data_IF_996747963351
#
_entry.id   IF_996747963351
#
_cell.length_a   1.000
_cell.length_b   1.000
_cell.length_c   1.000
_cell.angle_alpha   90.00
_cell.angle_beta   90.00
_cell.angle_gamma   90.00
#
_symmetry.space_group_name_H-M   'P 1'
#
loop_
_entity.id
_entity.type
_entity.pdbx_description
1 polymer ?
#
# COMPACT_ATOMS: atom_id res chain seq x y z
N UNK A 1 2.61 3.54 -2.30
CA UNK A 1 2.96 2.54 -2.50
C UNK A 1 1.88 2.12 -3.24
N UNK A 2 1.63 2.40 -4.86
CA UNK A 2 0.24 2.36 -5.61
C UNK A 2 0.94 1.56 -6.57
N UNK A 3 1.91 1.23 -6.96
CA UNK A 3 2.52 -0.18 -7.65
C UNK A 3 2.43 -1.16 -7.11
N UNK A 4 2.95 -1.21 -5.57
CA UNK A 4 2.75 -2.79 -4.80
C UNK A 4 1.64 -3.10 -5.37
N UNK A 5 0.70 -1.87 -4.80
CA UNK A 5 -1.17 -2.55 -4.61
C UNK A 5 -1.37 -3.08 -5.92
N UNK A 6 -1.23 -2.16 -6.92
CA UNK A 6 -1.56 -2.34 -8.32
C UNK A 6 -1.03 -4.09 -8.75
N UNK A 7 0.58 -4.45 -8.13
CA UNK A 7 1.08 -5.39 -9.19
C UNK A 7 0.86 -7.27 -8.24
N UNK A 8 -0.19 -6.65 -6.68
CA UNK A 8 -0.49 -7.47 -6.03
C UNK A 8 -1.87 -7.88 -6.17
N UNK A 9 -2.88 -6.47 -6.61
CA UNK A 9 -3.90 -6.96 -7.27
C UNK A 9 -4.14 -8.05 -8.80
N UNK A 10 -3.03 -7.60 -9.25
CA UNK A 10 -2.65 -7.92 -10.42
C UNK A 10 -2.49 -10.18 -10.12
N UNK A 11 -2.15 -10.18 -8.91
CA UNK A 11 -2.38 -11.87 -8.26
C UNK A 11 -0.15 -11.85 -8.32
N UNK A 12 0.42 -11.01 -8.65
CA UNK A 12 1.71 -10.68 -7.90
C UNK A 12 2.06 -11.05 -6.60
N UNK A 13 3.66 -12.18 -6.22
CA UNK A 13 4.06 -12.12 -5.18
C UNK A 13 5.21 -11.04 -4.97
N UNK A 14 5.35 -10.07 -3.98
CA UNK A 14 6.36 -8.87 -3.76
C UNK A 14 7.00 -8.92 -2.95
N UNK A 15 6.94 -10.45 -2.36
CA UNK A 15 7.85 -10.73 -0.74
C UNK A 15 9.45 -11.00 -1.26
N UNK A 16 9.77 -10.58 -2.43
CA UNK A 16 11.50 -11.20 -2.52
C UNK A 16 11.53 -9.99 -3.84
N UNK A 17 10.93 -8.64 -3.27
CA UNK A 17 11.31 -7.70 -3.65
C UNK A 17 10.30 -8.32 -5.74
N UNK A 18 11.08 -7.34 -6.51
CA UNK A 18 10.21 -7.30 -7.72
C UNK A 18 10.64 -7.58 -9.04
N UNK A 19 11.87 -8.58 -8.35
CA UNK A 19 13.00 -9.84 -9.62
C UNK A 19 11.65 -10.48 -10.57
N UNK A 20 10.99 -11.05 -10.31
CA UNK A 20 10.50 -12.29 -10.65
C UNK A 20 9.22 -10.94 -11.46
N UNK A 21 9.10 -10.09 -11.80
CA UNK A 21 8.06 -9.55 -12.39
C UNK A 21 8.34 -8.80 -13.85
N UNK A 22 7.85 -9.36 -14.99
CA UNK A 22 7.96 -8.92 -16.03
C UNK A 22 8.40 -6.96 -16.05
N UNK A 23 9.07 -6.48 -16.70
CA UNK A 23 9.93 -5.05 -16.93
C UNK A 23 8.58 -4.40 -17.60
N UNK A 24 8.21 -4.51 -18.41
CA UNK A 24 6.63 -4.14 -19.16
C UNK A 24 5.97 -3.52 -17.96
N UNK A 25 5.12 -5.23 -17.00
CA UNK A 25 4.53 -4.78 -16.17
C UNK A 25 4.60 -4.00 -15.07
N UNK A 26 6.30 -3.95 -14.40
CA UNK A 26 6.39 -2.80 -13.16
C UNK A 26 6.67 -1.32 -14.24
N UNK A 27 6.81 -1.53 -15.32
CA UNK A 27 6.96 0.34 -15.66
C UNK A 27 5.11 0.53 -15.49
N UNK A 28 4.59 0.23 -16.42
CA UNK A 28 2.95 0.21 -16.67
C UNK A 28 2.06 0.08 -14.67
N UNK A 29 2.58 -0.63 -14.18
CA UNK A 29 1.99 -0.26 -12.48
C UNK A 29 2.69 1.16 -12.03
N UNK A 30 4.19 0.96 -12.07
CA UNK A 30 4.55 2.52 -11.83
C UNK A 30 4.37 3.99 -12.34
N UNK A 31 3.51 3.82 -13.63
CA UNK A 31 3.29 4.82 -14.31
C UNK A 31 1.77 5.35 -14.14
N UNK A 32 0.90 3.91 -14.55
CA UNK A 32 -0.72 4.10 -14.07
C UNK A 32 -1.64 3.85 -12.63
N UNK A 33 -0.35 3.08 -11.76
CA UNK A 33 -1.21 2.86 -10.72
C UNK A 33 -1.97 4.17 -9.88
N UNK A 34 -1.18 5.38 -10.21
CA UNK A 34 -1.71 6.42 -9.46
C UNK A 34 -3.20 6.74 -9.65
N UNK A 35 -3.35 6.22 -11.35
CA UNK A 35 -4.81 7.22 -11.71
C UNK A 35 -6.04 6.27 -11.39
N UNK A 36 -5.58 5.00 -10.14
CA UNK A 36 -6.76 4.04 -9.94
C UNK A 36 -6.53 4.01 -8.70
N UNK A 37 -5.12 3.95 -8.14
CA UNK A 37 -5.36 4.07 -6.07
C UNK A 37 -5.06 5.10 -5.82
N UNK A 38 -5.56 5.07 -4.50
CA UNK A 38 -5.33 6.42 -3.65
C UNK A 38 -4.88 6.09 -2.06
N UNK A 39 -4.35 6.41 -1.29
CA UNK A 39 -4.18 6.54 -0.19
C UNK A 39 -5.39 6.71 0.80
N UNK A 40 -5.85 6.07 1.35
CA UNK A 40 -7.18 6.57 2.17
C UNK A 40 -6.86 6.71 3.98
N UNK A 41 -5.66 6.27 4.04
CA UNK A 41 -4.83 6.54 5.72
C UNK A 41 -3.93 6.53 5.62
N UNK A 42 -2.99 6.99 6.31
CA UNK A 42 -1.92 6.68 6.89
C UNK A 42 -1.96 6.81 8.54
N UNK A 43 -1.01 6.04 9.35
CA UNK A 43 -1.20 6.42 10.81
C UNK A 43 0.76 6.07 11.05
N UNK A 44 1.36 7.07 11.50
CA UNK A 44 2.64 6.83 11.82
C UNK A 44 2.69 6.37 13.64
N UNK A 45 3.73 6.32 13.96
CA UNK A 45 4.01 6.17 15.66
C UNK A 45 3.16 7.65 16.12
N UNK A 46 2.73 6.64 17.24
CA UNK A 46 1.72 7.84 18.13
C UNK A 46 2.06 7.79 19.66
N UNK A 47 2.62 8.95 20.21
CA UNK A 47 3.26 8.95 21.10
C UNK A 47 2.35 10.22 22.32
N UNK A 48 2.43 9.95 23.64
CA UNK A 48 1.49 10.64 24.24
C UNK A 48 2.09 10.55 26.23
N UNK A 49 2.87 11.30 26.39
CA UNK A 49 3.41 11.00 28.11
C UNK A 49 4.10 9.87 27.79
N UNK A 50 3.87 8.97 28.52
CA UNK A 50 4.55 7.31 28.65
C UNK A 50 3.68 6.30 27.61
N UNK A 51 2.93 6.64 26.47
CA UNK A 51 2.34 6.04 25.77
C UNK A 51 3.04 5.94 24.65
N UNK A 52 2.93 4.99 23.91
CA UNK A 52 3.30 4.74 22.58
C UNK A 52 2.85 3.89 21.63
N UNK A 53 2.52 4.34 20.66
CA UNK A 53 1.86 3.23 19.56
C UNK A 53 2.82 3.06 18.28
N UNK A 54 3.63 2.05 18.19
CA UNK A 54 4.86 1.96 17.24
C UNK A 54 4.45 0.53 16.28
N UNK A 55 4.30 0.43 15.10
CA UNK A 55 3.95 -0.43 14.06
C UNK A 55 5.47 -1.18 14.33
N UNK A 56 5.93 -2.76 14.78
CA UNK A 56 7.37 -2.90 14.38
C UNK A 56 8.23 -1.91 14.92
N UNK A 57 9.54 -1.55 14.32
CA UNK A 57 10.70 -0.94 14.55
C UNK A 57 10.46 0.22 13.73
N UNK A 58 10.41 0.95 14.32
CA UNK A 58 9.52 2.65 13.68
C UNK A 58 8.96 2.30 12.53
N UNK A 59 7.98 1.53 12.23
CA UNK A 59 7.18 1.69 11.01
C UNK A 59 6.12 2.51 10.95
N UNK A 60 5.60 2.69 9.93
CA UNK A 60 4.04 3.36 9.82
C UNK A 60 3.51 2.17 8.60
N UNK A 61 2.13 2.08 9.18
CA UNK A 61 0.95 1.58 8.15
C UNK A 61 0.30 2.60 7.29
N UNK A 62 -0.23 1.77 5.88
CA UNK A 62 -0.90 3.06 5.09
C UNK A 62 -1.91 1.86 4.53
N UNK A 63 -2.95 2.47 4.32
CA UNK A 63 -4.00 1.80 3.75
C UNK A 63 -4.43 2.42 2.32
N UNK A 64 -4.38 1.47 1.45
CA UNK A 64 -4.83 2.25 0.38
C UNK A 64 -6.26 1.30 -0.44
N UNK A 65 -6.74 2.02 -1.58
CA UNK A 65 -8.10 1.94 -2.77
C UNK A 65 -8.10 2.62 -3.42
N UNK A 66 -8.65 1.86 -4.28
CA UNK A 66 -9.35 1.98 -5.48
C UNK A 66 -10.35 3.67 -5.64
N UNK A 67 -9.96 3.95 -6.25
CA UNK A 67 -10.91 5.51 -6.47
C UNK A 67 -12.21 4.90 -6.82
N UNK A 68 -12.80 3.80 -7.27
CA UNK A 68 -13.76 2.96 -7.96
C UNK A 68 -14.49 2.47 -6.35
N UNK A 69 -13.60 1.25 -5.77
CA UNK A 69 -13.54 1.00 -4.78
C UNK A 69 -14.49 2.27 -3.26
N UNK A 70 -13.71 3.18 -3.27
CA UNK A 70 -13.61 4.50 -2.58
C UNK A 70 -15.22 5.00 -2.83
N UNK A 71 -15.51 4.89 -3.90
CA UNK A 71 -16.88 5.58 -4.46
C UNK A 71 -17.85 4.39 -4.43
N UNK A 72 -17.92 3.32 -4.60
CA UNK A 72 -18.66 2.49 -4.30
C UNK A 72 -18.35 1.73 -2.41
N UNK A 73 -18.22 2.80 -1.73
CA UNK A 73 -18.03 2.63 -0.34
C UNK A 73 -17.65 1.39 -0.15
N UNK A 74 -16.87 0.02 -1.03
CA UNK A 74 -16.52 -0.80 -0.64
C UNK A 74 -15.08 -1.53 0.08
N UNK A 75 -15.20 -0.91 1.26
CA UNK A 75 -14.06 -0.86 2.22
C UNK A 75 -13.19 -1.77 2.45
N UNK A 76 -14.13 -3.07 2.34
CA UNK A 76 -13.49 -4.63 2.39
C UNK A 76 -12.49 -5.08 1.41
N UNK A 77 -12.69 -3.98 0.43
CA UNK A 77 -11.05 -4.20 -0.52
C UNK A 77 -9.97 -3.47 -0.62
N UNK A 78 -9.75 -2.55 0.92
CA UNK A 78 -8.56 -1.47 0.98
C UNK A 78 -7.09 -2.59 0.66
N UNK A 79 -5.69 -2.44 0.54
CA UNK A 79 -4.96 -2.89 1.00
C UNK A 79 -4.11 -2.14 2.22
N UNK A 80 -3.77 -2.94 3.10
CA UNK A 80 -2.62 -2.68 4.23
C UNK A 80 -1.41 -2.66 3.53
N UNK A 81 -0.22 -1.60 4.19
CA UNK A 81 0.82 -1.73 3.77
C UNK A 81 1.65 -1.37 5.46
N UNK A 82 2.79 -2.22 5.89
CA UNK A 82 3.16 -1.85 6.81
C UNK A 82 4.30 -1.34 6.14
N UNK A 83 5.02 -0.51 6.55
CA UNK A 83 6.91 -0.17 6.27
C UNK A 83 7.49 -0.21 7.47
N UNK A 84 8.66 -0.87 7.64
CA UNK A 84 9.60 -0.83 8.66
C UNK A 84 10.79 -1.10 8.66
N UNK A 85 11.68 -0.48 9.70
CA UNK A 85 13.67 -0.74 9.42
C UNK A 85 13.62 -2.41 9.51
#
# INVERSE_FOLDING_TARGET
MFAECDLVNQGYYLGNGWVKIPKEVRQRAEETARDRWMLLFQLDIVEYGDFELMFGNCGHIYFYITKEDLAARRFDRIWLVLQCY
#
